data_IF_847616945263
#
_entry.id   IF_847616945263
#
_cell.length_a   1.000
_cell.length_b   1.000
_cell.length_c   1.000
_cell.angle_alpha   90.00
_cell.angle_beta   90.00
_cell.angle_gamma   90.00
#
_symmetry.space_group_name_H-M   'P 1'
#
loop_
_entity.id
_entity.type
_entity.pdbx_description
1 polymer ?
#
# COMPACT_ATOMS: atom_id res chain seq x y z
N UNK A 1 79.79 -18.10 63.41
CA UNK A 1 78.46 -17.48 63.47
C UNK A 1 78.49 -16.68 61.92
N UNK A 2 77.05 -17.32 61.46
CA UNK A 2 76.47 -16.95 60.86
C UNK A 2 75.60 -15.92 60.56
N UNK A 3 75.29 -14.56 60.27
CA UNK A 3 74.13 -13.93 60.84
C UNK A 3 73.29 -14.08 59.39
N UNK A 4 72.16 -14.58 59.52
CA UNK A 4 70.87 -14.77 58.80
C UNK A 4 70.32 -13.30 58.46
N UNK A 5 70.41 -12.83 57.68
CA UNK A 5 69.02 -11.74 57.24
C UNK A 5 67.81 -12.27 56.22
N UNK A 6 66.62 -11.91 57.01
CA UNK A 6 65.49 -11.88 56.70
C UNK A 6 65.07 -10.54 55.81
N UNK A 7 64.26 -11.08 54.68
CA UNK A 7 63.99 -10.24 53.38
C UNK A 7 62.39 -10.17 53.97
N UNK A 8 62.15 -9.17 54.37
CA UNK A 8 60.70 -9.08 54.13
C UNK A 8 60.29 -8.69 53.16
N UNK A 9 59.19 -9.26 52.33
CA UNK A 9 58.64 -8.94 50.96
C UNK A 9 57.34 -8.70 51.10
N UNK A 10 57.18 -6.92 51.30
CA UNK A 10 55.83 -6.17 51.61
C UNK A 10 55.23 -6.70 49.97
N UNK A 11 53.65 -7.52 50.18
CA UNK A 11 53.09 -8.25 48.54
C UNK A 11 51.89 -6.52 49.12
N UNK A 12 52.10 -5.77 48.23
CA UNK A 12 50.94 -4.45 47.97
C UNK A 12 50.06 -4.76 46.95
N UNK A 13 48.93 -4.98 47.42
CA UNK A 13 47.45 -5.24 46.43
C UNK A 13 47.60 -4.33 46.18
N UNK A 14 47.27 -3.97 44.76
CA UNK A 14 46.57 -3.00 43.92
C UNK A 14 45.05 -3.55 43.70
N UNK A 15 44.34 -2.59 44.47
CA UNK A 15 42.75 -3.01 44.03
C UNK A 15 42.56 -1.88 42.78
N UNK A 16 42.61 -3.19 41.49
CA UNK A 16 41.97 -2.25 40.19
C UNK A 16 40.53 -2.10 40.07
N UNK A 17 40.19 -0.98 40.30
CA UNK A 17 38.61 -0.61 40.24
C UNK A 17 38.47 -0.64 38.59
N UNK A 18 37.86 -1.48 38.06
CA UNK A 18 37.16 -1.74 36.73
C UNK A 18 36.11 -1.12 36.63
N UNK A 19 36.01 -0.14 36.15
CA UNK A 19 35.16 0.96 35.51
C UNK A 19 34.60 0.53 34.40
N UNK A 20 33.38 -0.36 34.06
CA UNK A 20 32.53 -0.56 33.29
C UNK A 20 31.79 0.42 33.09
N UNK A 21 32.69 0.95 31.36
CA UNK A 21 31.73 2.15 30.62
C UNK A 21 30.87 1.43 29.96
N UNK A 22 29.80 1.54 30.65
CA UNK A 22 28.39 1.29 29.87
C UNK A 22 28.39 2.29 28.81
N UNK A 23 28.80 1.58 27.69
CA UNK A 23 28.95 1.77 26.12
C UNK A 23 26.75 2.21 26.19
N UNK A 24 26.69 3.38 24.84
CA UNK A 24 25.42 3.92 24.53
C UNK A 24 24.42 2.23 24.13
N UNK A 25 23.57 2.34 25.26
CA UNK A 25 22.85 1.38 24.55
C UNK A 25 22.28 1.30 23.20
N UNK A 26 22.66 0.51 22.25
CA UNK A 26 22.10 0.03 20.63
C UNK A 26 20.37 0.60 21.15
N UNK A 27 19.83 1.57 20.61
CA UNK A 27 18.16 1.51 20.57
C UNK A 27 18.14 0.32 19.52
N UNK A 28 17.92 -0.37 19.51
CA UNK A 28 17.94 -1.05 18.29
C UNK A 28 16.50 -1.39 18.12
N UNK A 29 16.53 -0.80 16.34
CA UNK A 29 14.97 -0.28 16.09
C UNK A 29 13.86 -1.34 15.79
N UNK A 30 12.97 -0.63 16.66
CA UNK A 30 11.59 -0.96 17.32
C UNK A 30 11.52 -1.34 15.89
N UNK A 31 11.31 -2.90 15.93
CA UNK A 31 10.54 -3.77 14.91
C UNK A 31 8.46 -2.72 14.43
N UNK A 32 8.72 -2.55 13.47
CA UNK A 32 7.41 -1.74 13.44
C UNK A 32 6.13 -2.92 13.51
N UNK A 33 4.70 -2.53 14.03
CA UNK A 33 3.52 -3.11 14.52
C UNK A 33 2.73 -3.77 13.01
N UNK A 34 1.77 -4.24 13.08
CA UNK A 34 1.01 -4.41 12.32
C UNK A 34 -0.72 -3.76 12.62
N UNK A 35 -1.08 -3.29 11.25
CA UNK A 35 -2.27 -2.90 11.37
C UNK A 35 -3.36 -3.59 10.32
N UNK A 36 -4.42 -4.31 11.32
CA UNK A 36 -5.49 -4.78 10.17
C UNK A 36 -6.49 -4.04 10.31
N UNK A 37 -7.02 -3.31 9.33
CA UNK A 37 -7.90 -2.23 8.73
C UNK A 37 -9.13 -3.19 7.91
N UNK A 38 -10.33 -2.77 9.25
CA UNK A 38 -11.89 -3.44 8.08
C UNK A 38 -12.67 -2.02 7.76
N UNK A 39 -12.57 -2.29 6.99
CA UNK A 39 -13.71 -0.88 6.08
C UNK A 39 -14.85 -1.64 5.44
N UNK A 40 -15.97 -0.92 6.04
CA UNK A 40 -16.81 -1.29 6.01
C UNK A 40 -18.04 0.13 5.15
N UNK A 41 -19.17 -0.55 4.76
CA UNK A 41 -20.12 1.20 4.15
C UNK A 41 -21.89 -0.48 4.18
N UNK A 42 -22.40 0.51 4.88
CA UNK A 42 -23.90 0.66 5.09
C UNK A 42 -24.78 0.35 4.11
N UNK A 43 -24.12 1.19 3.16
CA UNK A 43 -25.06 1.68 1.81
C UNK A 43 -25.12 0.46 0.43
N UNK A 44 -25.94 0.48 0.04
CA UNK A 44 -25.92 -0.37 -1.41
C UNK A 44 -24.89 -0.64 -1.84
N UNK A 45 -24.17 -1.45 -2.67
CA UNK A 45 -23.32 -1.20 -3.82
C UNK A 45 -24.15 -0.43 -4.88
N UNK A 46 -23.00 -0.18 -5.60
CA UNK A 46 -23.34 0.99 -6.78
C UNK A 46 -23.05 0.20 -8.13
N UNK A 47 -23.97 -0.10 -8.93
CA UNK A 47 -23.20 -0.82 -10.52
C UNK A 47 -24.02 0.46 -11.13
N UNK A 48 -23.14 0.57 -11.88
CA UNK A 48 -23.64 1.09 -13.87
C UNK A 48 -23.44 0.09 -14.55
N UNK A 49 -24.03 0.06 -15.78
CA UNK A 49 -24.64 -0.98 -16.56
C UNK A 49 -24.59 -0.48 -17.92
N UNK A 50 -23.54 -0.12 -18.64
CA UNK A 50 -23.37 0.08 -19.86
C UNK A 50 -23.57 -0.99 -21.03
N UNK A 51 -24.04 -0.43 -22.06
CA UNK A 51 -24.25 -1.43 -23.77
C UNK A 51 -22.64 -1.13 -24.09
N UNK A 52 -22.42 -2.52 -24.27
CA UNK A 52 -21.16 -2.83 -24.85
C UNK A 52 -21.94 -2.33 -26.32
N UNK A 53 -20.55 -1.48 -27.30
CA UNK A 53 -21.39 -1.03 -28.74
C UNK A 53 -19.61 -1.94 -29.23
N UNK A 54 -18.81 -2.13 -28.81
CA UNK A 54 -17.18 -2.77 -29.37
C UNK A 54 -16.97 -3.93 -28.94
N UNK A 55 -15.96 -4.46 -29.94
CA UNK A 55 -15.60 -5.87 -29.15
C UNK A 55 -16.60 -6.75 -28.59
N UNK A 56 -18.01 -6.85 -28.80
CA UNK A 56 -18.51 -7.56 -27.70
C UNK A 56 -18.62 -9.11 -27.90
N UNK A 57 -17.81 -9.84 -28.93
CA UNK A 57 -17.67 -11.04 -29.28
C UNK A 57 -16.04 -11.44 -28.01
N UNK A 58 -15.85 -10.40 -27.19
CA UNK A 58 -14.51 -10.53 -26.36
C UNK A 58 -15.13 -9.53 -25.13
N UNK A 59 -15.85 -8.74 -25.24
CA UNK A 59 -16.17 -8.24 -23.77
C UNK A 59 -17.85 -8.21 -23.83
N UNK A 60 -18.18 -8.83 -24.16
CA UNK A 60 -20.04 -9.21 -24.29
C UNK A 60 -20.45 -8.44 -24.71
N UNK A 61 -21.59 -8.37 -24.11
CA UNK A 61 -23.12 -7.39 -24.44
C UNK A 61 -23.33 -6.32 -23.67
N UNK A 62 -23.05 -6.68 -22.26
CA UNK A 62 -22.87 -5.61 -21.40
C UNK A 62 -22.05 -5.49 -20.44
N UNK A 63 -21.25 -4.38 -19.57
CA UNK A 63 -20.33 -4.18 -19.32
C UNK A 63 -21.14 -3.61 -17.61
N UNK A 64 -20.56 -3.76 -16.73
CA UNK A 64 -20.62 -3.80 -14.89
C UNK A 64 -19.35 -2.67 -14.90
N UNK A 65 -19.92 -1.22 -14.48
CA UNK A 65 -19.00 -0.14 -13.55
C UNK A 65 -19.20 -0.34 -12.02
N UNK A 66 -18.54 -1.32 -11.15
CA UNK A 66 -18.65 -1.28 -9.96
C UNK A 66 -18.13 -0.15 -9.27
N UNK A 67 -18.72 0.51 -9.19
CA UNK A 67 -18.20 2.35 -8.79
C UNK A 67 -17.99 1.55 -6.62
N UNK A 68 -19.06 1.09 -6.25
CA UNK A 68 -18.83 0.97 -5.11
C UNK A 68 -19.77 -0.90 -4.58
N UNK A 69 -18.19 -1.70 -4.59
CA UNK A 69 -18.34 -3.23 -4.15
C UNK A 69 -18.46 -3.53 -2.81
N UNK A 70 -19.76 -3.94 -2.47
CA UNK A 70 -19.88 -3.81 -0.75
C UNK A 70 -20.10 -5.53 -1.11
N UNK A 71 -19.73 -6.34 -0.17
CA UNK A 71 -19.21 -7.85 0.16
C UNK A 71 -19.64 -8.56 1.55
N UNK A 72 -19.44 -9.60 1.88
CA UNK A 72 -19.82 -9.83 3.22
C UNK A 72 -19.72 -9.19 4.50
N UNK A 73 -20.65 -9.09 5.41
CA UNK A 73 -20.35 -8.55 6.54
C UNK A 73 -20.81 -6.85 6.05
N UNK A 74 -21.04 -6.23 5.21
CA UNK A 74 -20.92 -4.77 4.50
C UNK A 74 -19.28 -4.35 4.24
N UNK A 75 -18.45 -5.49 3.95
CA UNK A 75 -16.98 -5.08 3.75
C UNK A 75 -16.83 -4.28 2.30
N UNK A 76 -16.34 -2.88 2.05
CA UNK A 76 -16.03 -2.33 1.34
C UNK A 76 -14.48 -2.68 0.49
N UNK A 77 -14.87 -3.02 -0.68
CA UNK A 77 -13.86 -3.67 -1.67
C UNK A 77 -13.13 -2.44 -2.21
N UNK A 78 -11.64 -2.54 -2.57
CA UNK A 78 -11.32 -1.05 -3.68
C UNK A 78 -11.19 0.10 -2.54
N UNK A 79 -10.82 0.22 -1.40
CA UNK A 79 -10.53 1.01 -0.88
C UNK A 79 -9.37 1.55 -0.13
N UNK A 80 -8.34 2.18 -0.34
CA UNK A 80 -7.04 2.79 -0.13
C UNK A 80 -6.87 2.92 1.33
N UNK A 81 -6.37 1.90 1.96
CA UNK A 81 -6.35 1.98 3.85
C UNK A 81 -4.34 2.79 4.14
N UNK A 82 -4.30 3.92 3.99
CA UNK A 82 -2.83 3.99 4.40
C UNK A 82 -2.72 4.95 6.09
N UNK A 83 -1.59 5.11 5.98
CA UNK A 83 -1.15 5.79 7.27
C UNK A 83 -0.83 6.74 7.43
N UNK A 84 -1.58 8.20 7.43
CA UNK A 84 -1.05 9.21 6.92
C UNK A 84 -0.06 10.17 7.92
N UNK A 85 0.67 10.63 6.59
CA UNK A 85 1.76 11.19 7.43
C UNK A 85 3.14 10.62 8.07
N UNK A 86 3.08 9.19 7.67
CA UNK A 86 3.84 8.36 8.27
C UNK A 86 5.63 8.68 7.14
N UNK A 87 6.05 8.54 7.56
CA UNK A 87 7.47 8.04 7.15
C UNK A 87 8.37 6.87 6.59
N UNK A 88 8.68 6.99 5.93
CA UNK A 88 9.68 5.10 5.94
C UNK A 88 10.50 5.06 4.66
N UNK A 89 11.31 4.09 4.29
CA UNK A 89 11.64 4.14 3.09
C UNK A 89 11.06 3.86 1.91
N UNK A 90 10.91 4.00 1.62
CA UNK A 90 9.96 3.65 -0.06
C UNK A 90 11.16 2.98 -0.85
N UNK A 91 10.75 1.87 -0.41
CA UNK A 91 10.91 0.64 -1.43
C UNK A 91 10.07 0.75 -2.04
N UNK A 92 10.42 0.15 -3.42
CA UNK A 92 9.34 0.34 -4.78
C UNK A 92 9.07 -1.03 -4.76
N UNK A 93 7.88 -1.21 -4.80
CA UNK A 93 7.16 -2.47 -4.60
C UNK A 93 6.86 -2.31 -6.09
N UNK A 94 6.98 -3.84 -6.82
CA UNK A 94 6.68 -4.01 -8.21
C UNK A 94 5.04 -3.73 -8.01
N UNK A 95 4.81 -2.51 -8.98
CA UNK A 95 3.37 -2.72 -9.20
C UNK A 95 2.67 -3.35 -10.90
N UNK A 96 1.23 -4.04 -10.76
CA UNK A 96 1.11 -4.08 -12.04
C UNK A 96 -0.73 -4.02 -12.21
N UNK A 97 -0.97 -4.26 -12.94
CA UNK A 97 -2.40 -3.49 -13.56
C UNK A 97 -2.65 -4.56 -15.07
N UNK A 98 -3.47 -4.95 -14.78
CA UNK A 98 -3.65 -5.74 -16.59
C UNK A 98 -5.12 -5.70 -17.07
N UNK A 99 -4.86 -5.32 -18.32
CA UNK A 99 -6.50 -5.02 -18.83
C UNK A 99 -6.53 -6.80 -19.62
N UNK A 100 -7.32 -6.83 -18.90
CA UNK A 100 -8.37 -8.71 -18.88
C UNK A 100 -9.74 -8.96 -18.37
N UNK A 101 -10.27 -9.51 -19.61
CA UNK A 101 -11.79 -9.35 -19.61
C UNK A 101 -12.76 -8.21 -19.92
N UNK A 102 -11.74 -6.94 -20.51
CA UNK A 102 -12.10 -5.86 -20.84
C UNK A 102 -12.26 -4.67 -19.41
N UNK A 103 -11.76 -5.10 -18.34
CA UNK A 103 -11.60 -4.33 -17.16
C UNK A 103 -10.07 -3.96 -17.02
N UNK A 104 -9.69 -2.89 -16.07
CA UNK A 104 -8.83 -3.08 -15.33
C UNK A 104 -8.94 -4.10 -14.02
N UNK A 105 -7.70 -4.97 -13.65
CA UNK A 105 -7.10 -5.71 -12.84
C UNK A 105 -6.15 -5.63 -12.09
N UNK A 106 -5.59 -5.30 -10.87
CA UNK A 106 -7.31 -4.68 -9.91
C UNK A 106 -7.85 -3.92 -10.09
N UNK A 107 -8.88 -3.39 -9.18
CA UNK A 107 -9.66 -1.99 -10.02
C UNK A 107 -8.72 -1.02 -9.62
N UNK A 108 -7.92 -1.26 -8.28
CA UNK A 108 -7.16 -0.05 -7.66
C UNK A 108 -6.00 -0.49 -7.65
N UNK A 109 -4.81 -0.03 -8.19
CA UNK A 109 -3.48 -0.46 -7.80
C UNK A 109 -2.98 0.55 -7.24
N UNK A 110 -2.44 0.03 -6.09
CA UNK A 110 -1.61 0.67 -4.76
C UNK A 110 -0.09 0.67 -5.12
N UNK A 111 0.60 2.04 -4.68
CA UNK A 111 2.32 1.74 -5.70
C UNK A 111 2.64 2.90 -4.12
N UNK A 112 4.21 3.08 -4.17
CA UNK A 112 5.23 3.79 -4.09
C UNK A 112 5.65 4.02 -5.53
N UNK A 113 5.85 5.51 -5.60
CA UNK A 113 6.95 5.99 -6.48
C UNK A 113 7.73 5.02 -7.53
N UNK A 114 7.21 5.22 -8.15
CA UNK A 114 8.21 3.94 -9.16
C UNK A 114 7.41 3.61 -10.46
N UNK A 115 8.17 2.46 -10.84
CA UNK A 115 7.45 1.80 -12.07
C UNK A 115 6.08 1.20 -12.18
N UNK A 116 5.01 1.21 -13.18
CA UNK A 116 3.74 0.41 -12.86
C UNK A 116 3.96 -0.41 -14.23
N UNK A 117 4.08 -1.83 -14.40
CA UNK A 117 3.58 -2.28 -15.31
C UNK A 117 2.10 -2.88 -15.89
N UNK A 118 1.96 -2.33 -17.09
CA UNK A 118 0.44 -2.55 -17.59
C UNK A 118 0.68 -3.72 -18.49
N UNK A 119 0.03 -4.61 -18.53
CA UNK A 119 -0.06 -5.81 -19.37
C UNK A 119 -1.58 -5.36 -19.69
N UNK A 120 -1.58 -6.19 -20.96
CA UNK A 120 -2.81 -6.34 -22.11
C UNK A 120 -3.12 -7.76 -22.12
N UNK A 121 -3.74 -8.83 -21.91
CA UNK A 121 -3.96 -9.85 -22.14
C UNK A 121 -4.78 -10.14 -22.53
N UNK A 122 -5.80 -9.21 -23.21
CA UNK A 122 -7.26 -9.55 -23.71
C UNK A 122 -6.20 -9.55 -25.16
N UNK A 123 -7.22 -10.62 -26.35
CA UNK A 123 -6.36 -10.46 -27.29
C UNK A 123 -7.26 -9.18 -28.44
N UNK A 124 -7.05 -8.26 -27.76
CA UNK A 124 -7.86 -6.73 -28.63
C UNK A 124 -7.08 -5.68 -28.01
N UNK A 125 -7.26 -4.66 -29.06
CA UNK A 125 -6.73 -3.15 -28.93
C UNK A 125 -7.38 -2.54 -27.35
N UNK A 126 -6.52 -2.39 -26.67
CA UNK A 126 -7.22 -1.27 -25.56
C UNK A 126 -6.27 -0.52 -25.38
N UNK A 127 -6.45 0.71 -24.66
CA UNK A 127 -5.48 1.63 -24.60
C UNK A 127 -5.44 2.02 -22.67
N UNK A 128 -4.48 3.10 -22.69
CA UNK A 128 -4.28 3.37 -21.27
C UNK A 128 -4.34 4.96 -21.13
N UNK A 129 -5.36 5.50 -20.84
CA UNK A 129 -5.21 7.06 -20.45
C UNK A 129 -5.76 7.09 -18.74
N UNK A 130 -4.52 8.36 -18.52
CA UNK A 130 -4.22 8.56 -16.84
C UNK A 130 -4.64 10.09 -17.20
N UNK A 131 -5.37 10.71 -16.26
CA UNK A 131 -5.79 11.38 -15.54
C UNK A 131 -5.41 12.22 -14.35
N UNK A 132 -3.76 12.67 -14.96
CA UNK A 132 -2.61 12.90 -13.96
C UNK A 132 -2.69 14.69 -13.84
N UNK A 133 -2.51 15.24 -12.51
CA UNK A 133 -2.04 16.51 -11.95
C UNK A 133 -0.31 16.97 -11.54
N UNK A 134 -0.19 15.82 -10.92
CA UNK A 134 1.69 16.17 -10.09
C UNK A 134 2.01 14.86 -11.53
N UNK A 135 2.15 13.65 -12.03
CA UNK A 135 2.88 12.90 -12.89
C UNK A 135 2.67 13.17 -14.32
N UNK A 136 3.22 13.13 -15.01
CA UNK A 136 3.19 13.16 -16.63
C UNK A 136 1.71 12.16 -16.79
N UNK A 137 0.22 12.99 -17.37
CA UNK A 137 -0.76 12.48 -17.83
C UNK A 137 -0.06 11.80 -19.26
N UNK A 138 -0.53 10.13 -19.20
CA UNK A 138 -0.62 9.65 -20.87
C UNK A 138 -1.73 8.89 -21.44
N UNK A 139 -1.73 8.95 -22.70
CA UNK A 139 -2.73 8.07 -23.26
C UNK A 139 -2.24 7.55 -24.43
N UNK A 140 -2.12 6.22 -24.43
CA UNK A 140 -1.43 5.02 -25.17
C UNK A 140 -1.67 3.72 -25.45
N UNK A 141 -1.92 3.44 -26.87
CA UNK A 141 -2.30 2.55 -27.56
C UNK A 141 -1.91 1.44 -27.14
N UNK A 142 -2.54 0.43 -26.68
CA UNK A 142 -1.69 -1.15 -26.82
C UNK A 142 -2.28 -1.81 -27.28
N UNK A 143 -2.21 -2.57 -28.53
CA UNK A 143 -2.54 -3.53 -29.31
C UNK A 143 -2.15 -4.73 -28.54
N UNK A 144 -2.79 -5.76 -29.15
CA UNK A 144 -2.86 -6.85 -29.06
C UNK A 144 -1.18 -7.82 -28.60
N UNK A 145 -0.60 -7.47 -29.70
CA UNK A 145 0.76 -7.76 -29.78
C UNK A 145 1.88 -7.07 -29.01
N UNK A 146 1.04 -6.06 -28.23
CA UNK A 146 1.95 -5.21 -26.93
C UNK A 146 1.67 -5.85 -26.02
N UNK A 147 2.02 -7.13 -25.63
CA UNK A 147 1.37 -7.70 -23.91
C UNK A 147 1.61 -6.45 -23.06
N UNK A 148 2.82 -6.09 -23.07
CA UNK A 148 3.31 -5.39 -21.64
C UNK A 148 3.85 -4.00 -21.99
N UNK A 149 3.69 -2.63 -21.14
CA UNK A 149 4.47 -1.46 -21.43
C UNK A 149 4.79 -1.28 -19.74
N UNK A 150 5.25 -0.38 -19.67
CA UNK A 150 5.72 0.31 -18.17
C UNK A 150 5.70 1.50 -18.15
N UNK A 151 5.09 2.30 -17.19
CA UNK A 151 4.77 3.68 -16.90
C UNK A 151 5.19 4.11 -15.77
N UNK A 152 6.13 5.22 -15.27
CA UNK A 152 6.71 5.90 -14.31
C UNK A 152 5.79 6.93 -13.61
N UNK A 153 5.69 6.58 -12.76
CA UNK A 153 4.94 7.40 -11.66
C UNK A 153 6.03 8.14 -10.32
N UNK A 154 6.40 9.36 -10.44
CA UNK A 154 7.57 10.02 -9.32
C UNK A 154 6.85 10.80 -8.12
N UNK A 155 5.31 10.78 -8.49
CA UNK A 155 4.70 11.81 -7.62
C UNK A 155 3.77 11.25 -6.75
N UNK A 156 3.28 11.31 -5.36
CA UNK A 156 1.98 10.66 -4.62
C UNK A 156 0.60 11.15 -5.02
N UNK A 157 0.08 10.40 -5.88
CA UNK A 157 -1.12 11.05 -6.16
C UNK A 157 -2.09 10.04 -6.04
N UNK A 158 -3.20 10.21 -6.37
CA UNK A 158 -4.85 9.39 -6.99
C UNK A 158 -5.23 9.87 -8.14
N UNK A 159 -4.91 8.45 -9.01
CA UNK A 159 -5.06 8.74 -10.66
C UNK A 159 -5.80 8.08 -11.07
N UNK A 160 -6.75 8.99 -12.27
CA UNK A 160 -8.20 7.96 -12.81
C UNK A 160 -7.26 7.18 -13.96
N UNK A 161 -7.61 5.98 -13.99
CA UNK A 161 -7.10 5.37 -15.00
C UNK A 161 -8.42 4.38 -16.51
N UNK A 162 -8.49 5.18 -17.25
CA UNK A 162 -9.36 4.80 -18.40
C UNK A 162 -9.04 4.21 -19.90
N UNK A 163 -9.76 3.43 -20.45
CA UNK A 163 -9.75 3.31 -21.91
C UNK A 163 -10.74 3.92 -23.12
N UNK A 164 -9.78 4.86 -23.48
CA UNK A 164 -10.49 5.37 -24.61
C UNK A 164 -10.97 4.49 -26.04
N UNK A 165 -10.77 3.07 -26.34
CA UNK A 165 -11.66 2.55 -26.80
C UNK A 165 -12.76 1.64 -26.33
N UNK A 166 -12.90 1.65 -25.15
CA UNK A 166 -13.96 0.99 -24.37
C UNK A 166 -14.09 1.79 -22.93
N UNK A 167 -15.59 2.43 -23.00
CA UNK A 167 -15.29 3.64 -22.50
C UNK A 167 -15.87 3.61 -20.88
N UNK A 168 -16.42 1.89 -20.70
CA UNK A 168 -16.62 1.26 -18.98
C UNK A 168 -15.61 0.87 -18.58
N UNK A 169 -14.47 0.78 -19.28
CA UNK A 169 -13.26 0.27 -18.71
C UNK A 169 -12.37 1.72 -17.90
N UNK A 170 -12.76 1.06 -16.27
CA UNK A 170 -12.45 2.29 -15.48
C UNK A 170 -11.52 1.64 -14.26
N UNK A 171 -10.29 2.24 -13.81
CA UNK A 171 -9.53 2.18 -12.67
C UNK A 171 -9.07 3.40 -12.11
N UNK A 172 -8.06 2.86 -11.27
CA UNK A 172 -7.18 3.85 -10.39
C UNK A 172 -5.80 3.27 -9.85
N UNK A 173 -4.77 4.07 -10.21
CA UNK A 173 -3.36 4.11 -9.75
C UNK A 173 -3.56 5.15 -8.35
N UNK A 174 -2.97 4.54 -7.22
CA UNK A 174 -2.97 5.12 -5.59
C UNK A 174 -1.56 5.18 -5.48
N UNK A 175 -0.34 5.92 -6.21
CA UNK A 175 0.56 6.42 -5.67
C UNK A 175 0.58 6.87 -4.53
N UNK A 176 1.22 5.77 -3.64
CA UNK A 176 1.52 6.36 -1.77
C UNK A 176 2.82 7.23 -1.11
N UNK A 177 2.76 7.90 -0.69
CA UNK A 177 4.46 8.96 -0.55
C UNK A 177 5.12 7.61 0.61
N UNK A 178 5.00 6.43 0.32
CA UNK A 178 5.28 5.82 1.63
C UNK A 178 4.64 4.24 1.58
N UNK A 179 5.35 3.22 2.48
CA UNK A 179 5.21 1.70 1.89
C UNK A 179 3.89 1.49 2.85
N UNK A 180 3.52 2.12 3.64
CA UNK A 180 2.30 1.75 5.26
C UNK A 180 1.07 1.94 4.19
N UNK A 181 0.96 1.33 3.18
CA UNK A 181 -0.33 1.18 3.02
C UNK A 181 -0.98 -0.45 2.29
N UNK A 182 -2.22 -0.64 1.93
CA UNK A 182 -2.75 -1.86 1.81
C UNK A 182 -4.30 -1.03 0.96
N UNK A 183 -5.02 -2.40 -0.16
CA UNK A 183 -6.19 -2.31 -0.50
C UNK A 183 -7.22 -3.26 -0.06
N UNK A 184 -8.26 -2.67 0.22
CA UNK A 184 -9.14 -3.66 1.13
C UNK A 184 -9.67 -4.85 -0.12
N UNK A 185 -9.71 -5.89 0.00
CA UNK A 185 -10.72 -7.04 -0.77
C UNK A 185 -11.77 -7.05 -0.73
N UNK A 186 -13.02 -7.94 -0.80
CA UNK A 186 -14.31 -7.96 -1.01
C UNK A 186 -14.89 -8.19 0.38
N UNK A 187 -14.09 -8.51 1.20
CA UNK A 187 -14.75 -8.62 2.73
C UNK A 187 -14.32 -6.82 3.26
N UNK A 188 -13.66 -6.09 2.66
CA UNK A 188 -13.58 -5.16 3.35
C UNK A 188 -11.75 -4.83 3.83
N UNK A 189 -11.59 -6.05 4.33
CA UNK A 189 -9.83 -6.15 4.59
C UNK A 189 -8.35 -5.48 4.72
N UNK A 190 -7.86 -4.77 5.23
CA UNK A 190 -6.51 -4.54 4.39
C UNK A 190 -5.42 -5.02 6.00
N UNK A 191 -4.21 -5.10 5.01
CA UNK A 191 -2.94 -5.32 6.24
C UNK A 191 -2.36 -4.19 5.85
N UNK A 192 -1.54 -3.63 6.28
CA UNK A 192 -0.18 -3.18 6.82
C UNK A 192 0.18 -3.42 7.83
N UNK A 193 2.34 -3.56 7.02
CA UNK A 193 2.95 -4.52 8.19
C UNK A 193 4.12 -2.96 8.36
N UNK A 194 4.76 -3.41 8.99
CA UNK A 194 5.76 -2.63 9.56
C UNK A 194 5.44 -1.70 9.61
N UNK A 195 4.32 -1.23 10.34
CA UNK A 195 4.14 0.71 10.64
C UNK A 195 4.82 1.19 11.93
N UNK A 196 5.01 2.61 11.82
CA UNK A 196 5.84 2.41 13.09
C UNK A 196 5.29 2.87 14.11
N UNK A 197 5.81 2.36 15.01
CA UNK A 197 5.05 2.56 16.66
C UNK A 197 4.63 4.02 17.06
N UNK A 198 3.44 3.83 18.09
CA UNK A 198 3.15 5.40 18.50
C UNK A 198 1.42 5.27 18.11
N UNK A 199 1.01 6.90 18.26
CA UNK A 199 -1.00 7.48 17.77
C UNK A 199 0.02 7.45 16.30
N UNK A 200 -0.82 6.58 15.20
CA UNK A 200 -0.80 7.17 13.66
C UNK A 200 -2.51 7.55 13.08
N UNK A 201 -2.40 8.12 12.55
CA UNK A 201 -3.91 8.44 11.50
C UNK A 201 -4.06 7.25 10.41
N UNK A 202 -4.75 6.41 10.92
CA UNK A 202 -5.44 5.60 9.58
C UNK A 202 -6.25 6.08 8.62
N UNK A 203 -6.10 6.80 7.47
CA UNK A 203 -6.62 7.10 6.34
C UNK A 203 -7.07 6.02 5.30
N UNK A 204 -8.39 6.14 5.04
CA UNK A 204 -9.26 5.21 3.96
C UNK A 204 -9.80 6.30 3.02
N UNK A 205 -9.14 5.95 1.61
CA UNK A 205 -9.98 6.70 0.44
C UNK A 205 -10.54 5.67 -0.46
N UNK A 206 -11.60 5.75 -0.87
CA UNK A 206 -12.17 5.43 -2.04
C UNK A 206 -12.77 5.95 -3.09
N UNK A 207 -13.19 5.63 -4.34
CA UNK A 207 -13.40 7.04 -5.68
C UNK A 207 -14.79 7.10 -5.31
N UNK A 208 -15.82 6.14 -4.72
CA UNK A 208 -17.05 7.64 -4.46
C UNK A 208 -17.45 7.81 -3.40
N UNK A 209 -16.90 7.26 -2.62
CA UNK A 209 -17.22 7.93 -0.72
C UNK A 209 -16.05 8.87 -0.40
N UNK A 210 -15.29 9.15 -0.85
CA UNK A 210 -13.85 10.17 -0.87
C UNK A 210 -13.05 9.45 0.63
N UNK A 211 -13.21 10.63 1.51
CA UNK A 211 -11.65 9.74 2.58
C UNK A 211 -12.92 10.08 4.02
N UNK A 212 -12.13 8.80 5.11
CA UNK A 212 -12.53 8.56 6.21
C UNK A 212 -11.22 8.47 6.94
N UNK A 213 -11.10 8.94 8.44
CA UNK A 213 -9.62 8.74 9.09
C UNK A 213 -10.52 8.23 10.28
N UNK A 214 -9.10 7.42 11.11
CA UNK A 214 -8.98 7.26 12.61
C UNK A 214 -8.26 7.19 13.24
N UNK A 215 -7.64 7.97 14.28
CA UNK A 215 -6.51 7.47 15.33
C UNK A 215 -6.41 6.17 15.77
N UNK A 216 -5.54 5.86 15.70
CA UNK A 216 -5.02 4.35 16.79
C UNK A 216 -3.74 4.48 17.25
N UNK A 217 -3.60 3.65 18.14
CA UNK A 217 -2.13 3.75 18.81
C UNK A 217 -1.74 2.10 17.97
N UNK A 218 -0.42 2.46 17.59
CA UNK A 218 0.61 1.32 17.20
C UNK A 218 1.68 0.55 18.68
N UNK A 219 1.36 -0.91 18.76
CA UNK A 219 2.91 -1.34 19.58
C UNK A 219 3.65 -2.05 18.58
N UNK A 220 4.85 -1.67 18.62
CA UNK A 220 6.06 -2.21 18.13
C UNK A 220 5.69 -3.98 18.25
N UNK A 221 5.69 -5.09 16.91
CA UNK A 221 5.47 -6.43 16.87
C UNK A 221 4.08 -6.89 17.60
N UNK A 222 3.33 -6.04 17.33
CA UNK A 222 2.10 -6.04 17.93
C UNK A 222 0.65 -5.46 16.99
N UNK A 223 -0.35 -6.23 16.43
CA UNK A 223 -1.76 -6.51 15.64
C UNK A 223 -2.19 -4.93 16.05
N UNK A 224 -2.70 -4.13 15.48
CA UNK A 224 -3.55 -3.06 16.32
C UNK A 224 -5.09 -3.32 14.75
N UNK A 225 -6.40 -3.36 15.72
CA UNK A 225 -7.31 -3.91 14.63
C UNK A 225 -7.96 -2.48 14.97
N UNK A 226 -8.32 -2.03 13.62
CA UNK A 226 -9.30 -1.04 13.51
C UNK A 226 -10.84 -1.29 12.59
N UNK A 227 -11.14 -0.62 12.72
CA UNK A 227 -12.40 -0.85 11.53
C UNK A 227 -12.93 1.11 11.48
N UNK A 228 -13.31 0.97 10.06
CA UNK A 228 -13.83 2.40 9.85
C UNK A 228 -14.92 2.28 8.99
N UNK A 229 -16.25 3.16 9.20
CA UNK A 229 -17.53 3.08 8.49
C UNK A 229 -17.38 3.98 7.80
N UNK A 230 -16.95 4.37 6.01
CA UNK A 230 -17.14 4.67 5.12
C UNK A 230 -18.85 5.37 5.31
N UNK A 231 -19.09 6.83 4.94
CA UNK A 231 -20.37 7.14 4.63
C UNK A 231 -20.11 8.13 3.77
N UNK A 232 -21.54 8.42 2.97
CA UNK A 232 -21.38 9.28 1.69
C UNK A 232 -21.86 10.65 1.81
#
# INVERSE_FOLDING_TARGET
MRKIFGVFVVLTLVAGTVLFAGGPARVGAQGGGTIEATVTYAGAPVVEKLKVNKDTEKCGTEALIEKVVVGAGKGLANAVVSVAGAKGPSTAKKASVDQKGCKFNPHVVAMTPGELEIKNSDDILHNVHTYSTANPSINKAQPKFKKTMTEKFEKPEIIKLTCDVHSWMLGWIAVMPHPFFGVTDGNGAAKIENVPPGKQTVEVWHETLGKATKEVEVKAGQTTKVAIEMKK
#
